data_IF_717085034035
#
_entry.id   IF_717085034035
#
_cell.length_a   1.000
_cell.length_b   1.000
_cell.length_c   1.000
_cell.angle_alpha   90.00
_cell.angle_beta   90.00
_cell.angle_gamma   90.00
#
_symmetry.space_group_name_H-M   'P 1'
#
loop_
_entity.id
_entity.type
_entity.pdbx_description
1 polymer ?
#
# COMPACT_ATOMS: atom_id res chain seq x y z
N UNK A 1 -18.38 19.88 2.29
CA UNK A 1 -18.24 18.43 2.17
C UNK A 1 -16.74 18.46 0.41
N UNK A 2 -15.82 18.49 0.93
CA UNK A 2 -14.70 18.33 -0.19
C UNK A 2 -14.54 16.79 -0.70
N UNK A 3 -15.17 15.97 -1.92
CA UNK A 3 -14.90 15.19 -2.11
C UNK A 3 -13.64 14.65 -2.65
N UNK A 4 -12.57 13.88 -1.75
CA UNK A 4 -11.24 13.46 -2.22
C UNK A 4 -11.20 13.42 -3.87
N UNK A 5 -10.94 13.77 -4.66
CA UNK A 5 -11.32 13.48 -6.62
C UNK A 5 -9.34 12.30 -6.09
N UNK A 6 -10.00 11.31 -5.80
CA UNK A 6 -8.91 10.37 -6.03
C UNK A 6 -9.19 9.78 -7.25
N UNK A 7 -8.60 10.18 -8.62
CA UNK A 7 -8.79 9.54 -9.86
C UNK A 7 -8.43 8.33 -9.82
N UNK A 8 -9.40 7.71 -10.31
CA UNK A 8 -9.66 5.89 -10.69
C UNK A 8 -8.49 5.22 -11.63
N UNK A 9 -7.01 5.56 -10.44
CA UNK A 9 -6.08 5.21 -11.57
C UNK A 9 -6.13 3.38 -11.97
N UNK A 10 -6.07 3.08 -12.80
CA UNK A 10 -6.18 1.90 -13.44
C UNK A 10 -4.90 1.04 -12.33
N UNK A 11 -4.98 -0.07 -11.66
CA UNK A 11 -4.96 -0.83 -10.51
C UNK A 11 -3.55 -1.39 -10.84
N UNK A 12 -3.34 -1.79 -12.37
CA UNK A 12 -2.29 -2.85 -12.91
C UNK A 12 -1.49 -2.05 -13.70
N UNK A 13 -1.89 -0.84 -13.94
CA UNK A 13 -0.62 -0.17 -15.14
C UNK A 13 0.56 0.18 -13.67
N UNK A 14 0.92 0.37 -12.80
CA UNK A 14 1.95 0.61 -11.38
C UNK A 14 2.56 -0.95 -11.52
N UNK A 15 1.72 -1.88 -11.57
CA UNK A 15 2.47 -3.15 -11.80
C UNK A 15 3.53 -3.10 -13.06
N UNK A 16 2.95 -2.93 -14.44
CA UNK A 16 3.49 -3.09 -15.75
C UNK A 16 4.75 -2.05 -15.74
N UNK A 17 4.48 -1.19 -14.87
CA UNK A 17 5.43 0.24 -14.30
C UNK A 17 6.75 -0.03 -14.08
N UNK A 18 6.12 -0.82 -12.88
CA UNK A 18 7.38 -1.43 -11.72
C UNK A 18 8.01 -2.75 -12.31
N UNK A 19 7.63 -3.21 -12.99
CA UNK A 19 8.08 -4.99 -14.09
C UNK A 19 7.85 -5.83 -12.66
N UNK A 20 6.64 -5.54 -12.00
CA UNK A 20 6.30 -6.63 -10.72
C UNK A 20 5.19 -6.67 -10.45
N UNK A 21 4.47 -7.89 -10.19
CA UNK A 21 3.46 -8.49 -9.69
C UNK A 21 3.34 -7.89 -8.09
N UNK A 22 3.15 -6.79 -7.44
CA UNK A 22 2.95 -6.23 -6.56
C UNK A 22 1.99 -7.04 -5.51
N UNK A 23 0.67 -7.69 -6.43
CA UNK A 23 -0.04 -8.47 -4.53
C UNK A 23 0.00 -9.75 -5.52
N UNK A 24 0.69 -10.81 -5.94
CA UNK A 24 0.79 -11.61 -6.64
C UNK A 24 -0.87 -12.70 -6.93
N UNK A 25 -1.22 -11.21 -8.01
CA UNK A 25 -2.58 -12.05 -8.13
C UNK A 25 -1.94 -12.58 -10.00
N UNK A 26 -3.20 -13.59 -10.27
CA UNK A 26 -3.08 -14.34 -11.58
C UNK A 26 -2.85 -13.71 -12.85
N UNK A 27 -4.05 -12.66 -11.91
CA UNK A 27 -4.95 -11.30 -13.34
C UNK A 27 -4.10 -10.09 -13.32
N UNK A 28 -2.76 -10.53 -12.65
CA UNK A 28 -1.99 -9.12 -13.17
C UNK A 28 -1.48 -9.30 -14.69
N UNK A 29 -1.36 -8.22 -15.30
CA UNK A 29 -0.77 -8.10 -16.20
C UNK A 29 0.92 -8.11 -16.79
N UNK A 30 1.13 -8.00 -15.74
CA UNK A 30 3.17 -8.36 -15.44
C UNK A 30 2.77 -9.82 -16.21
N UNK A 31 1.86 -10.90 -15.58
CA UNK A 31 2.91 -12.25 -15.68
C UNK A 31 2.28 -12.83 -17.02
N UNK A 32 1.38 -11.85 -18.31
CA UNK A 32 1.15 -12.42 -19.62
C UNK A 32 2.24 -10.93 -20.35
N UNK A 33 2.59 -9.74 -19.72
CA UNK A 33 2.88 -8.52 -20.71
C UNK A 33 4.04 -7.74 -19.89
N UNK A 34 5.70 -8.39 -20.33
CA UNK A 34 6.76 -7.74 -19.69
C UNK A 34 7.19 -6.54 -20.05
N UNK A 35 6.51 -5.60 -20.89
CA UNK A 35 6.50 -4.31 -21.69
C UNK A 35 6.42 -3.47 -20.46
N UNK A 36 7.26 -2.52 -20.41
CA UNK A 36 6.56 -0.91 -19.88
C UNK A 36 5.35 -0.97 -20.61
N UNK A 37 4.07 -0.03 -19.45
CA UNK A 37 2.82 0.55 -20.55
C UNK A 37 3.48 1.98 -21.41
N UNK A 38 2.59 2.11 -21.85
CA UNK A 38 2.79 3.49 -22.98
C UNK A 38 3.29 2.88 -24.41
N UNK A 39 3.50 3.87 -25.59
CA UNK A 39 3.80 3.53 -26.93
C UNK A 39 5.17 3.32 -26.84
N UNK A 40 6.09 4.18 -25.92
CA UNK A 40 7.79 3.61 -25.62
C UNK A 40 8.21 2.56 -24.38
N UNK A 41 6.77 1.87 -24.16
CA UNK A 41 6.97 0.88 -23.22
C UNK A 41 8.26 -0.64 -23.76
N UNK A 42 8.35 -0.46 -24.95
CA UNK A 42 9.24 -1.68 -25.44
C UNK A 42 10.75 -1.25 -25.50
N UNK A 43 10.74 0.14 -25.41
CA UNK A 43 12.29 0.25 -25.21
C UNK A 43 12.52 0.95 -24.02
N UNK A 44 14.13 -0.26 -23.45
CA UNK A 44 14.06 -0.20 -22.59
C UNK A 44 15.41 0.53 -22.31
N UNK A 45 15.84 1.77 -20.93
CA UNK A 45 16.71 2.70 -20.74
C UNK A 45 17.13 1.81 -19.59
N UNK A 46 18.62 2.76 -19.49
CA UNK A 46 19.41 2.32 -18.41
C UNK A 46 18.89 3.07 -17.20
N UNK A 47 18.63 2.54 -16.08
CA UNK A 47 18.23 3.51 -14.79
C UNK A 47 18.79 3.51 -14.19
N UNK A 48 19.13 5.23 -13.87
CA UNK A 48 19.94 5.81 -12.83
C UNK A 48 19.99 5.33 -11.36
N UNK A 49 20.97 4.97 -10.32
CA UNK A 49 20.63 4.89 -9.08
C UNK A 49 19.72 5.55 -8.20
N UNK A 50 19.22 7.25 -8.98
CA UNK A 50 18.62 7.55 -8.35
C UNK A 50 16.91 6.91 -8.66
N UNK A 51 16.74 6.68 -9.55
CA UNK A 51 15.79 5.80 -10.61
C UNK A 51 15.67 4.60 -9.82
N UNK A 52 16.80 3.58 -9.23
CA UNK A 52 16.15 2.34 -9.03
C UNK A 52 15.76 2.78 -7.63
N UNK A 53 16.42 3.72 -6.48
CA UNK A 53 15.41 3.90 -5.41
C UNK A 53 14.03 4.47 -5.58
N UNK A 54 13.94 5.41 -6.63
CA UNK A 54 12.75 5.96 -6.41
C UNK A 54 11.73 4.57 -6.92
N UNK A 55 12.19 3.65 -7.72
CA UNK A 55 11.33 2.48 -8.13
C UNK A 55 11.31 1.84 -7.17
N UNK A 56 12.09 1.13 -5.42
CA UNK A 56 11.39 0.50 -4.93
C UNK A 56 11.01 1.25 -4.09
N UNK A 57 11.16 2.94 -3.86
CA UNK A 57 9.97 3.43 -2.88
C UNK A 57 8.43 3.43 -3.61
N UNK A 58 8.34 3.42 -5.14
CA UNK A 58 6.91 3.43 -5.66
C UNK A 58 6.71 1.99 -5.37
N UNK A 59 7.57 0.83 -5.07
CA UNK A 59 6.74 -0.59 -5.12
C UNK A 59 6.05 -0.69 -3.64
N UNK A 60 7.07 0.05 -2.63
CA UNK A 60 6.49 -0.51 -1.19
C UNK A 60 5.21 0.66 -0.77
N UNK A 61 5.14 1.60 -1.76
CA UNK A 61 4.01 2.67 -1.55
C UNK A 61 2.46 1.71 -2.34
N UNK A 62 3.29 1.26 -3.62
CA UNK A 62 2.19 0.79 -4.41
C UNK A 62 1.78 -0.54 -3.63
N UNK A 63 2.15 -1.30 -3.07
CA UNK A 63 2.25 -2.64 -2.19
C UNK A 63 0.78 -2.20 -1.35
N UNK A 64 1.13 -1.31 -0.50
CA UNK A 64 0.69 -0.76 0.90
C UNK A 64 -0.77 0.41 0.22
N UNK A 65 -1.32 -0.19 -0.85
CA UNK A 65 -2.80 0.14 -1.24
C UNK A 65 -2.43 1.77 -1.87
N UNK A 66 -1.37 1.88 -2.52
CA UNK A 66 -0.91 3.44 -2.82
C UNK A 66 -0.81 4.73 -1.95
N UNK A 67 -0.35 4.49 -1.07
CA UNK A 67 -0.07 5.31 0.29
C UNK A 67 0.46 6.77 -0.53
N UNK A 68 -0.32 7.94 -0.08
CA UNK A 68 -0.03 9.36 -0.36
C UNK A 68 1.50 9.71 0.00
N UNK A 69 2.31 10.22 -0.69
CA UNK A 69 3.79 10.80 -0.58
C UNK A 69 3.87 11.07 0.32
N UNK A 70 3.39 12.34 0.95
CA UNK A 70 3.08 12.85 1.90
C UNK A 70 3.03 11.67 3.36
N UNK A 71 2.50 10.94 3.58
CA UNK A 71 2.20 10.22 4.20
C UNK A 71 3.20 9.14 4.11
N UNK A 72 3.93 8.65 3.17
CA UNK A 72 4.70 7.68 3.03
C UNK A 72 5.78 8.51 3.77
N UNK A 73 6.32 9.85 3.54
CA UNK A 73 7.60 10.77 3.93
C UNK A 73 7.27 10.80 5.57
N UNK A 74 6.23 11.10 5.82
CA UNK A 74 6.00 11.23 7.60
C UNK A 74 6.20 9.86 8.29
N UNK A 75 5.67 8.51 7.67
CA UNK A 75 5.84 7.19 8.10
C UNK A 75 7.68 6.78 8.12
N UNK A 76 8.13 7.57 7.38
CA UNK A 76 9.89 6.97 7.11
C UNK A 76 10.51 8.09 7.77
N UNK A 77 9.95 9.43 8.33
CA UNK A 77 10.71 10.16 9.29
C UNK A 77 10.77 9.55 10.51
N UNK A 78 9.50 8.93 10.64
CA UNK A 78 9.26 8.42 12.07
C UNK A 78 10.42 7.07 12.51
N UNK A 79 10.30 6.19 11.28
CA UNK A 79 10.45 4.78 11.30
C UNK A 79 12.33 5.46 11.71
N UNK A 80 12.61 6.67 10.85
CA UNK A 80 14.07 6.80 10.93
C UNK A 80 14.32 7.25 12.39
N UNK A 81 13.32 7.82 13.33
CA UNK A 81 13.66 8.90 14.74
C UNK A 81 13.68 7.51 15.85
N UNK A 82 13.29 6.45 14.95
CA UNK A 82 13.29 4.77 16.11
C UNK A 82 14.50 4.48 15.66
N UNK A 83 14.92 3.79 17.17
CA UNK A 83 15.57 2.87 17.52
C UNK A 83 16.20 1.84 16.67
N UNK A 84 17.22 1.43 16.11
CA UNK A 84 17.44 -0.02 15.21
C UNK A 84 17.63 0.52 13.75
N UNK A 85 17.08 -0.49 13.18
CA UNK A 85 17.37 -0.54 11.95
C UNK A 85 15.83 0.49 11.05
N UNK A 86 16.34 1.27 10.23
CA UNK A 86 15.13 2.32 9.64
C UNK A 86 14.01 1.44 8.79
N UNK A 87 15.10 0.24 8.16
CA UNK A 87 14.06 -0.60 6.87
C UNK A 87 13.34 -1.49 7.89
N UNK A 88 13.72 -2.10 9.16
CA UNK A 88 12.45 -2.87 9.71
C UNK A 88 10.99 -1.85 10.16
N UNK A 89 12.00 -0.94 10.96
CA UNK A 89 11.08 0.07 11.54
C UNK A 89 10.20 0.61 10.99
N UNK A 90 10.35 0.94 9.75
CA UNK A 90 9.41 1.43 8.17
C UNK A 90 8.53 0.38 7.88
N UNK A 91 8.67 -1.17 7.80
CA UNK A 91 8.12 -2.13 7.41
C UNK A 91 7.07 -2.50 8.57
N UNK A 92 7.41 -2.40 9.48
CA UNK A 92 6.87 -2.04 11.26
C UNK A 92 5.50 -1.26 11.25
N UNK A 93 6.21 -0.21 10.97
CA UNK A 93 4.94 0.88 10.94
C UNK A 93 3.98 1.04 9.75
N UNK A 94 4.46 -0.12 8.49
CA UNK A 94 3.47 0.24 7.16
C UNK A 94 2.52 -1.44 7.48
N UNK A 95 3.15 -2.16 8.30
CA UNK A 95 1.98 -3.50 8.71
C UNK A 95 1.44 -3.11 10.01
N UNK A 96 1.84 -2.41 10.93
CA UNK A 96 0.62 -1.80 11.82
C UNK A 96 -0.84 -0.98 11.43
N UNK A 97 -0.87 -1.06 10.05
CA UNK A 97 -1.69 0.22 9.75
C UNK A 97 -3.00 -1.36 9.69
N UNK A 98 -4.21 -0.67 10.20
CA UNK A 98 -5.86 -0.80 10.41
C UNK A 98 -5.96 -1.75 8.74
N UNK A 99 -5.71 -1.36 7.75
CA UNK A 99 -5.75 -1.64 5.95
C UNK A 99 -5.31 -2.74 5.66
N UNK A 100 -3.54 -2.20 6.19
CA UNK A 100 -2.63 -3.74 6.23
C UNK A 100 -3.16 -4.77 7.49
N UNK A 101 -3.57 -4.84 8.27
CA UNK A 101 -3.42 -5.46 9.25
C UNK A 101 -5.15 -6.28 8.51
N UNK A 102 -6.17 -6.07 8.01
CA UNK A 102 -7.52 -6.13 7.40
C UNK A 102 -7.03 -7.03 6.32
N UNK A 103 -6.17 -6.57 5.60
CA UNK A 103 -6.10 -7.15 4.75
C UNK A 103 -4.90 -8.64 5.07
N UNK A 104 -3.97 -8.37 5.90
CA UNK A 104 -3.03 -10.11 6.37
C UNK A 104 -4.06 -10.78 6.95
N UNK A 105 -5.05 -10.69 7.44
CA UNK A 105 -5.91 -11.58 8.03
C UNK A 105 -7.32 -11.98 7.27
N UNK A 106 -6.82 -11.43 5.90
CA UNK A 106 -7.36 -12.38 4.82
C UNK A 106 -9.44 -12.06 4.74
N UNK A 107 -9.75 -10.90 5.62
CA UNK A 107 -11.21 -10.31 5.55
C UNK A 107 -11.39 -10.19 4.67
N UNK A 108 -10.63 -9.76 3.44
CA UNK A 108 -10.90 -9.10 2.28
C UNK A 108 -9.84 -9.38 1.54
N UNK A 109 -9.89 -9.55 0.14
CA UNK A 109 -8.86 -10.26 -1.38
C UNK A 109 -8.19 -9.02 -1.71
N UNK A 110 -8.44 -7.66 -1.01
CA UNK A 110 -7.69 -6.80 -1.79
C UNK A 110 -7.30 -6.04 -0.64
N UNK A 111 -5.70 -5.54 -0.85
CA UNK A 111 -5.14 -4.55 -0.02
C UNK A 111 -6.67 -2.75 -0.19
N UNK A 112 -7.17 -2.46 -1.84
CA UNK A 112 -8.49 -1.63 -1.89
C UNK A 112 -9.39 -1.79 -1.00
N UNK A 113 -9.82 -3.12 -1.34
CA UNK A 113 -11.05 -3.44 -0.59
C UNK A 113 -10.99 -3.46 1.00
N UNK A 114 -9.97 -3.76 1.51
CA UNK A 114 -9.70 -3.68 2.87
C UNK A 114 -9.50 -2.06 3.48
N UNK A 115 -8.97 -0.90 2.46
CA UNK A 115 -9.70 0.53 2.76
C UNK A 115 -10.99 0.53 2.52
N UNK A 116 -11.40 0.42 1.59
CA UNK A 116 -12.83 0.90 1.59
C UNK A 116 -13.84 -0.37 2.70
N UNK A 117 -13.39 -1.24 2.89
CA UNK A 117 -14.17 -2.04 4.15
C UNK A 117 -13.55 -1.39 5.17
N UNK A 118 -13.06 -0.55 5.70
CA UNK A 118 -12.39 0.20 6.62
C UNK A 118 -12.72 1.33 7.04
N UNK A 119 -13.34 2.40 5.59
CA UNK A 119 -13.86 3.23 5.54
C UNK A 119 -15.60 3.24 5.92
N UNK A 120 -15.95 2.18 5.05
CA UNK A 120 -17.05 1.63 5.37
C UNK A 120 -18.21 1.61 6.68
N UNK A 121 -17.07 1.41 7.73
CA UNK A 121 -17.22 1.16 9.57
C UNK A 121 -17.38 -0.22 9.43
N UNK A 122 -17.13 -1.33 8.76
CA UNK A 122 -17.83 -2.22 9.20
C UNK A 122 -16.29 -3.19 10.29
N UNK A 123 -15.26 -2.29 10.44
CA UNK A 123 -14.34 -2.65 11.55
C UNK A 123 -14.25 -1.77 12.62
N UNK A 124 -14.47 -2.85 14.20
CA UNK A 124 -14.03 -1.84 15.20
C UNK A 124 -12.51 -2.43 15.70
N UNK A 125 -12.32 -1.15 16.85
CA UNK A 125 -10.91 -1.78 17.45
C UNK A 125 -11.28 -1.37 18.97
N UNK A 126 -11.21 -2.45 19.45
CA UNK A 126 -10.99 -2.48 21.06
C UNK A 126 -12.78 -1.67 21.52
N UNK A 127 -14.09 -2.27 20.99
CA UNK A 127 -15.24 -2.26 20.84
C UNK A 127 -15.81 -0.87 19.65
N UNK A 128 -14.61 -0.26 19.71
CA UNK A 128 -15.01 1.35 18.73
C UNK A 128 -15.29 1.21 17.52
N UNK A 129 -15.65 1.69 16.67
CA UNK A 129 -15.81 1.76 15.19
C UNK A 129 -15.02 2.38 14.69
N UNK A 130 -13.76 2.21 13.90
CA UNK A 130 -12.77 3.07 13.51
C UNK A 130 -12.41 2.90 12.10
N UNK A 131 -12.99 3.94 11.45
CA UNK A 131 -12.97 4.14 10.03
C UNK A 131 -11.72 4.78 8.83
N UNK A 132 -10.81 4.87 9.90
CA UNK A 132 -9.68 5.44 9.14
C UNK A 132 -8.83 4.21 9.25
N UNK A 133 -8.24 4.44 7.97
CA UNK A 133 -7.12 3.05 7.42
C UNK A 133 -5.91 2.98 7.88
N UNK A 134 -5.32 4.19 8.04
CA UNK A 134 -4.38 4.83 8.32
C UNK A 134 -3.99 4.45 10.19
N UNK A 135 -4.98 4.37 10.63
CA UNK A 135 -4.80 4.44 12.39
C UNK A 135 -3.81 3.11 12.37
N UNK A 136 -2.56 3.26 13.15
CA UNK A 136 -1.90 2.25 13.96
C UNK A 136 -2.75 1.47 14.41
N UNK A 137 -2.68 -0.14 14.62
CA UNK A 137 -2.84 -0.62 16.07
C UNK A 137 -1.38 -1.06 16.65
N UNK A 138 -1.49 -1.13 17.50
CA UNK A 138 -0.85 -1.58 18.90
C UNK A 138 -0.98 -3.25 18.78
N UNK A 139 0.33 -3.85 19.71
CA UNK A 139 -0.05 -5.43 19.87
C UNK A 139 -0.63 -4.92 21.41
N UNK A 140 -1.43 -6.07 21.36
CA UNK A 140 -2.93 -6.27 22.22
C UNK A 140 -4.00 -5.69 22.09
N UNK A 141 -4.25 -4.81 20.72
CA UNK A 141 -5.77 -4.66 20.16
C UNK A 141 -6.32 -5.51 19.58
N UNK A 142 -7.87 -5.35 20.06
CA UNK A 142 -8.82 -6.16 19.70
C UNK A 142 -9.46 -5.88 18.26
N UNK A 143 -9.40 -6.44 17.34
CA UNK A 143 -9.96 -6.16 15.53
C UNK A 143 -10.96 -6.99 15.76
N UNK A 144 -11.78 -6.66 15.41
CA UNK A 144 -13.38 -6.81 15.08
C UNK A 144 -13.92 -7.05 13.90
N UNK A 145 -14.99 -7.70 13.24
CA UNK A 145 -16.09 -7.02 12.03
C UNK A 145 -16.93 -7.28 12.91
N UNK A 146 -17.82 -5.78 12.22
CA UNK A 146 -19.14 -5.79 12.50
C UNK A 146 -20.33 -6.27 11.41
N UNK A 147 -21.09 -6.51 11.73
CA UNK A 147 -22.21 -7.14 10.42
C UNK A 147 -22.78 -6.07 10.47
#
# INVERSE_FOLDING_TARGET
MAGSNQRTIPKYKICRRLGENLWGRSKCPTNSKGTRPGMHGAKRAKVTDYGVQLREKQKIKGYYGSISEKQFRAIFKEASRRKGDTSENLIGLLESRLDAIVYRMNFVPTVFAARQFVNHKHVTVNGVVVNIPSYRCKPGDVIEIRE
#
